data_IF_292384862942
#
_entry.id   IF_292384862942
#
_cell.length_a   1.000
_cell.length_b   1.000
_cell.length_c   1.000
_cell.angle_alpha   90.00
_cell.angle_beta   90.00
_cell.angle_gamma   90.00
#
_symmetry.space_group_name_H-M   'P 1'
#
loop_
_entity.id
_entity.type
_entity.pdbx_description
1 polymer ?
#
# COMPACT_ATOMS: atom_id res chain seq x y z
N UNK A 1 -8.23 -11.07 0.30
CA UNK A 1 -7.87 -10.03 1.73
C UNK A 1 -8.89 -10.72 2.59
N UNK A 2 -10.33 -10.46 3.03
CA UNK A 2 -11.08 -11.22 3.98
C UNK A 2 -10.87 -12.48 4.61
N UNK A 3 -10.66 -13.70 3.57
CA UNK A 3 -10.20 -15.05 3.70
C UNK A 3 -8.99 -14.88 4.32
N UNK A 4 -7.88 -14.39 3.55
CA UNK A 4 -6.70 -14.51 4.36
C UNK A 4 -6.49 -13.61 5.57
N UNK A 5 -7.67 -12.52 5.94
CA UNK A 5 -7.47 -12.54 7.51
C UNK A 5 -7.69 -13.73 8.45
N UNK A 6 -9.27 -14.39 7.93
CA UNK A 6 -9.61 -14.86 9.12
C UNK A 6 -8.71 -16.29 8.71
N UNK A 7 -7.94 -16.82 7.94
CA UNK A 7 -7.38 -17.84 7.90
C UNK A 7 -5.73 -17.73 8.26
N UNK A 8 -5.40 -16.57 8.52
CA UNK A 8 -4.16 -16.47 9.21
C UNK A 8 -3.86 -15.65 10.08
N UNK A 9 -4.76 -15.20 10.43
CA UNK A 9 -5.07 -15.10 12.04
C UNK A 9 -5.50 -15.51 13.32
N UNK A 10 -6.68 -16.39 12.36
CA UNK A 10 -7.04 -17.30 13.23
C UNK A 10 -9.02 -16.61 13.65
N UNK A 11 -8.96 -15.65 13.51
CA UNK A 11 -9.93 -14.68 14.33
C UNK A 11 -11.69 -15.62 13.09
N UNK A 12 -12.46 -15.53 14.09
CA UNK A 12 -14.11 -15.90 13.62
C UNK A 12 -14.89 -14.26 13.35
N UNK A 13 -15.79 -15.20 12.28
CA UNK A 13 -16.40 -13.81 12.30
C UNK A 13 -16.05 -12.31 11.66
N UNK A 14 -14.92 -12.76 10.57
CA UNK A 14 -14.39 -11.72 10.20
C UNK A 14 -15.11 -10.38 8.93
N UNK A 15 -14.75 -9.31 9.16
CA UNK A 15 -15.25 -8.23 8.11
C UNK A 15 -14.07 -7.48 7.88
N UNK A 16 -14.16 -6.69 6.93
CA UNK A 16 -13.45 -6.11 6.08
C UNK A 16 -14.07 -4.78 5.67
N UNK A 17 -13.63 -3.51 5.73
CA UNK A 17 -13.93 -2.56 5.06
C UNK A 17 -13.17 -1.91 4.41
N UNK A 18 -13.48 -1.18 2.94
CA UNK A 18 -12.80 -0.67 2.33
C UNK A 18 -12.90 0.45 1.70
N UNK A 19 -11.64 1.69 1.97
CA UNK A 19 -12.23 3.09 0.95
C UNK A 19 -10.45 2.93 0.18
N UNK A 20 -10.90 3.26 -1.15
CA UNK A 20 -10.14 3.17 -1.97
C UNK A 20 -10.42 4.25 -3.15
N UNK A 21 -9.15 4.69 -3.41
CA UNK A 21 -8.92 6.04 -4.77
C UNK A 21 -8.24 5.42 -5.15
N UNK A 22 -7.54 5.23 -6.54
CA UNK A 22 -6.20 4.60 -7.26
C UNK A 22 -6.06 5.94 -8.56
N UNK A 23 -5.81 6.69 -8.87
CA UNK A 23 -5.10 7.46 -9.98
C UNK A 23 -6.26 8.09 -10.43
N UNK A 24 -7.44 9.19 -9.10
CA UNK A 24 -8.31 9.72 -9.31
C UNK A 24 -7.90 11.30 -9.83
N UNK A 25 -8.60 11.98 -10.83
CA UNK A 25 -8.04 13.61 -10.63
C UNK A 25 -7.19 13.79 -12.19
N UNK A 26 -7.12 14.51 -12.69
CA UNK A 26 -6.64 15.21 -13.63
C UNK A 26 -5.11 14.54 -14.20
N UNK A 27 -4.91 14.34 -15.42
CA UNK A 27 -3.84 14.67 -16.01
C UNK A 27 -3.58 15.18 -17.50
N UNK A 28 -2.37 15.74 -17.84
CA UNK A 28 -2.84 16.40 -19.04
C UNK A 28 -1.36 16.33 -19.69
N UNK A 29 -0.95 15.66 -20.78
CA UNK A 29 0.59 15.45 -21.61
C UNK A 29 0.48 16.04 -22.64
N UNK A 30 1.49 17.04 -22.71
CA UNK A 30 1.49 17.59 -24.10
C UNK A 30 3.21 17.33 -24.51
N UNK A 31 3.12 17.66 -26.13
CA UNK A 31 4.33 16.84 -26.71
C UNK A 31 4.56 17.74 -27.71
N UNK A 32 5.89 18.09 -28.21
CA UNK A 32 6.63 18.48 -29.50
C UNK A 32 7.58 18.76 -29.90
N UNK A 33 8.25 18.98 -31.09
CA UNK A 33 9.71 18.65 -31.53
C UNK A 33 9.89 20.40 -30.61
N UNK A 34 10.78 20.45 -30.45
CA UNK A 34 11.91 21.44 -29.78
C UNK A 34 13.46 21.82 -29.98
N UNK A 35 13.97 22.77 -30.15
CA UNK A 35 15.28 22.94 -30.58
C UNK A 35 16.20 22.51 -29.33
N UNK A 36 17.04 21.94 -29.00
CA UNK A 36 17.86 21.49 -28.29
C UNK A 36 18.97 22.23 -27.70
N UNK A 37 19.82 22.40 -26.29
CA UNK A 37 20.71 23.86 -26.00
C UNK A 37 21.59 24.17 -27.14
N UNK A 38 21.81 23.19 -28.44
CA UNK A 38 22.96 23.79 -29.39
C UNK A 38 22.34 24.61 -30.67
N UNK A 39 20.89 24.54 -30.20
CA UNK A 39 20.41 25.48 -31.43
C UNK A 39 19.86 24.57 -32.55
N UNK A 40 19.34 25.29 -33.73
CA UNK A 40 19.69 24.59 -35.62
C UNK A 40 20.84 23.81 -35.39
N UNK A 41 21.97 23.82 -34.94
CA UNK A 41 23.43 22.97 -35.18
C UNK A 41 23.27 21.80 -35.20
N UNK A 42 22.19 21.25 -34.08
CA UNK A 42 21.61 19.82 -33.26
C UNK A 42 20.72 19.78 -33.69
N UNK A 43 20.01 18.01 -34.02
CA UNK A 43 18.59 17.53 -34.22
C UNK A 43 17.82 17.96 -32.90
N UNK A 44 16.64 18.37 -33.25
CA UNK A 44 15.32 18.98 -32.54
C UNK A 44 15.14 17.55 -31.59
N UNK A 45 14.79 17.75 -30.13
CA UNK A 45 14.13 16.53 -29.36
C UNK A 45 12.69 16.55 -29.06
N UNK A 46 12.13 15.70 -28.96
CA UNK A 46 10.74 15.77 -28.18
C UNK A 46 10.83 15.88 -27.23
N UNK A 47 10.04 17.43 -26.65
CA UNK A 47 9.77 18.06 -25.47
C UNK A 47 8.68 17.13 -25.32
N UNK A 48 8.47 16.40 -24.21
CA UNK A 48 7.44 16.17 -23.27
C UNK A 48 6.83 16.90 -22.02
N UNK A 49 5.95 17.62 -21.39
CA UNK A 49 5.55 18.05 -20.88
C UNK A 49 4.16 17.54 -20.02
N UNK A 50 3.75 17.38 -18.65
CA UNK A 50 2.79 17.07 -17.97
C UNK A 50 2.45 18.15 -16.61
N UNK A 51 1.44 18.26 -16.96
CA UNK A 51 0.89 18.75 -15.72
C UNK A 51 -0.23 17.46 -15.22
N UNK A 52 0.12 17.13 -13.62
CA UNK A 52 -0.90 16.17 -12.80
C UNK A 52 -1.42 16.59 -12.21
N UNK A 53 -2.67 16.60 -11.56
CA UNK A 53 -3.01 16.53 -10.12
C UNK A 53 -3.50 15.34 -10.00
N UNK A 54 -3.47 14.22 -9.34
CA UNK A 54 -3.87 12.53 -9.38
C UNK A 54 -3.39 12.57 -7.97
N UNK A 55 -4.87 11.99 -7.31
CA UNK A 55 -4.83 10.59 -6.17
C UNK A 55 -3.99 9.80 -6.48
N UNK A 56 -2.53 9.34 -6.28
CA UNK A 56 -2.06 8.23 -6.76
C UNK A 56 -2.77 7.32 -5.94
N UNK A 57 -2.68 7.11 -4.68
CA UNK A 57 -3.46 6.43 -3.99
C UNK A 57 -3.92 7.06 -2.84
N UNK A 58 -5.26 6.60 -2.03
CA UNK A 58 -5.80 6.60 -1.06
C UNK A 58 -6.24 5.63 -0.69
N UNK A 59 -6.08 5.16 0.40
CA UNK A 59 -6.37 3.51 0.76
C UNK A 59 -6.63 3.40 2.57
N UNK A 60 -7.48 3.13 2.70
CA UNK A 60 -7.80 2.87 4.32
C UNK A 60 -8.78 1.59 4.24
N UNK A 61 -7.59 0.42 4.89
CA UNK A 61 -8.44 -0.86 5.44
C UNK A 61 -9.20 -1.19 6.56
N UNK A 62 -9.89 -1.41 7.32
CA UNK A 62 -10.09 -1.87 8.21
C UNK A 62 -10.51 -3.60 8.61
N UNK A 63 -9.77 -4.30 9.21
CA UNK A 63 -10.11 -5.94 9.24
C UNK A 63 -10.61 -5.97 10.51
N UNK A 64 -11.84 -6.54 10.87
CA UNK A 64 -11.92 -7.30 12.37
C UNK A 64 -12.55 -8.48 12.39
N UNK A 65 -12.65 -8.53 14.06
CA UNK A 65 -12.88 -10.31 13.95
C UNK A 65 -12.63 -10.74 15.28
N UNK A 66 -13.17 -11.67 15.98
CA UNK A 66 -13.14 -12.08 17.17
C UNK A 66 -12.17 -13.31 17.27
N UNK A 67 -11.20 -13.46 18.39
CA UNK A 67 -10.27 -14.50 18.54
C UNK A 67 -10.03 -14.87 19.55
N UNK A 68 -10.30 -16.65 19.59
CA UNK A 68 -10.61 -17.14 20.76
C UNK A 68 -9.12 -18.11 20.70
N UNK A 69 -7.96 -17.84 21.82
CA UNK A 69 -6.76 -18.23 21.88
C UNK A 69 -6.16 -18.14 23.20
N UNK A 70 -5.94 -19.72 23.79
CA UNK A 70 -5.68 -19.90 24.91
C UNK A 70 -6.31 -19.75 26.25
N UNK A 71 -7.21 -19.67 26.37
CA UNK A 71 -8.50 -19.16 27.44
C UNK A 71 -8.93 -17.97 27.62
N UNK A 72 -8.32 -17.14 26.70
CA UNK A 72 -8.67 -15.81 25.57
C UNK A 72 -9.52 -15.31 25.07
N UNK A 73 -10.11 -14.55 24.95
CA UNK A 73 -11.41 -14.09 23.77
C UNK A 73 -11.06 -12.43 23.99
N UNK A 74 -10.98 -11.66 22.32
CA UNK A 74 -10.69 -10.77 22.03
C UNK A 74 -11.34 -10.05 20.71
N UNK A 75 -11.11 -8.90 20.22
CA UNK A 75 -11.98 -8.49 19.32
C UNK A 75 -10.41 -7.87 18.96
N UNK A 76 -10.13 -8.24 17.92
CA UNK A 76 -9.14 -7.41 17.29
C UNK A 76 -9.39 -6.76 15.94
N UNK A 77 -8.74 -5.66 15.82
CA UNK A 77 -8.83 -4.59 14.77
C UNK A 77 -7.85 -4.17 14.40
N UNK A 78 -7.49 -4.15 12.97
CA UNK A 78 -5.84 -4.43 12.35
C UNK A 78 -6.26 -3.33 11.00
N UNK A 79 -5.98 -2.27 11.38
CA UNK A 79 -6.34 -1.15 10.33
C UNK A 79 -5.17 -0.76 9.13
N UNK A 80 -4.97 0.35 8.26
CA UNK A 80 -3.87 0.96 7.90
C UNK A 80 -5.15 2.55 7.15
N UNK A 81 -4.89 3.23 7.39
CA UNK A 81 -5.14 4.20 6.49
C UNK A 81 -3.86 5.07 5.77
N UNK A 82 -3.82 6.03 4.92
CA UNK A 82 -2.84 6.44 4.23
C UNK A 82 -3.49 6.95 2.60
N UNK A 83 -2.56 8.28 2.49
CA UNK A 83 -2.85 8.81 1.14
C UNK A 83 -1.49 9.27 0.02
N UNK A 84 -1.91 9.21 -1.14
CA UNK A 84 -0.33 10.07 -1.32
C UNK A 84 -0.64 10.73 -2.91
N UNK A 85 -0.12 11.50 -3.36
CA UNK A 85 -0.70 12.53 -4.56
C UNK A 85 0.55 12.50 -5.13
N UNK A 86 0.30 12.46 -6.63
CA UNK A 86 1.27 12.55 -7.62
C UNK A 86 0.33 13.88 -8.53
N UNK A 87 0.75 15.36 -7.70
CA UNK A 87 0.52 16.46 -7.75
C UNK A 87 2.06 17.60 -8.38
N UNK A 88 2.43 17.46 -9.66
CA UNK A 88 3.17 17.99 -9.85
C UNK A 88 3.69 18.11 -11.15
N UNK A 89 4.25 19.07 -11.90
CA UNK A 89 4.68 19.52 -13.34
C UNK A 89 5.81 18.43 -13.58
N UNK A 90 5.90 18.06 -14.98
CA UNK A 90 6.76 17.05 -15.67
C UNK A 90 6.97 17.85 -16.68
N UNK A 91 8.37 17.81 -16.92
CA UNK A 91 9.44 17.47 -18.16
C UNK A 91 9.88 17.06 -18.86
N UNK A 92 10.24 16.31 -19.56
CA UNK A 92 11.34 15.86 -20.29
C UNK A 92 12.99 17.23 -20.80
N UNK A 93 13.55 17.09 -20.54
CA UNK A 93 14.38 17.50 -20.93
C UNK A 93 15.35 17.36 -22.41
N UNK A 94 16.39 17.55 -23.07
CA UNK A 94 16.91 17.83 -24.29
C UNK A 94 17.58 16.47 -24.03
N UNK A 95 18.88 16.25 -23.11
CA UNK A 95 19.23 14.64 -23.10
C UNK A 95 18.84 13.69 -22.02
N UNK A 96 17.34 13.83 -21.53
CA UNK A 96 16.46 13.04 -20.72
C UNK A 96 16.53 11.84 -21.59
N UNK A 97 16.31 10.64 -21.28
CA UNK A 97 15.43 9.65 -22.06
C UNK A 97 14.55 9.85 -21.41
N UNK A 98 13.54 8.84 -22.17
CA UNK A 98 12.23 9.40 -21.97
C UNK A 98 11.49 8.06 -20.65
N UNK A 99 11.73 7.35 -20.45
CA UNK A 99 11.60 6.82 -19.34
C UNK A 99 12.60 6.95 -17.91
N UNK A 100 13.89 7.94 -18.21
CA UNK A 100 14.29 8.50 -17.01
C UNK A 100 13.91 9.52 -16.50
N UNK A 101 13.00 10.20 -17.74
CA UNK A 101 11.62 11.51 -17.07
C UNK A 101 10.50 10.64 -16.75
N UNK A 102 10.14 10.07 -16.89
CA UNK A 102 9.21 8.84 -16.33
C UNK A 102 8.92 8.46 -15.01
N UNK A 103 10.37 8.02 -14.80
CA UNK A 103 10.76 7.43 -13.13
C UNK A 103 10.07 8.42 -12.28
N UNK A 104 10.25 9.71 -12.61
CA UNK A 104 10.06 11.13 -11.54
C UNK A 104 8.93 11.25 -11.20
N UNK A 105 8.16 10.68 -12.06
CA UNK A 105 6.69 10.36 -12.25
C UNK A 105 5.74 9.04 -11.11
N UNK A 106 6.61 8.52 -10.56
CA UNK A 106 6.23 7.46 -9.81
C UNK A 106 6.34 7.53 -8.42
N UNK A 107 5.66 7.76 -7.49
CA UNK A 107 5.44 7.71 -6.28
C UNK A 107 5.34 6.07 -5.16
N UNK A 108 6.45 6.12 -4.89
CA UNK A 108 6.23 4.90 -3.69
C UNK A 108 5.22 4.92 -2.55
N UNK A 109 4.56 3.46 -2.34
CA UNK A 109 3.55 3.45 -0.99
C UNK A 109 4.49 3.06 -0.19
N UNK A 110 3.94 2.90 1.32
CA UNK A 110 4.72 2.38 1.95
C UNK A 110 3.31 3.11 3.38
N UNK A 111 2.33 1.96 3.42
CA UNK A 111 0.78 2.43 4.61
C UNK A 111 1.41 1.15 5.44
N UNK A 112 1.70 1.51 7.32
CA UNK A 112 1.72 0.22 7.84
C UNK A 112 0.63 0.46 8.71
N UNK A 113 1.01 -0.79 9.27
CA UNK A 113 -0.89 -1.52 9.92
C UNK A 113 -0.39 -1.47 11.21
N UNK A 114 -1.45 -0.74 12.04
CA UNK A 114 -1.97 -0.54 13.35
C UNK A 114 -3.27 -1.58 13.89
N UNK A 115 -2.57 -2.32 14.84
CA UNK A 115 -3.52 -3.87 15.59
C UNK A 115 -3.67 -2.86 16.85
N UNK A 116 -5.11 -2.90 16.84
CA UNK A 116 -6.10 -2.94 18.00
C UNK A 116 -6.33 -4.47 18.93
N UNK A 117 -6.28 -4.50 20.34
CA UNK A 117 -6.77 -5.60 20.76
C UNK A 117 -7.65 -5.57 22.01
N UNK A 118 -9.06 -5.54 22.03
CA UNK A 118 -10.09 -5.35 22.85
C UNK A 118 -10.42 -7.16 23.34
N UNK A 119 -10.06 -7.09 24.97
CA UNK A 119 -10.56 -8.04 25.58
C UNK A 119 -12.14 -8.63 25.29
N UNK A 120 -12.61 -9.35 25.19
CA UNK A 120 -14.01 -9.12 25.28
C UNK A 120 -14.31 -10.02 27.25
N UNK A 121 -15.05 -10.09 27.30
CA UNK A 121 -15.80 -10.47 28.87
C UNK A 121 -16.18 -12.18 28.27
N UNK A 122 -15.42 -13.42 29.54
CA UNK A 122 -15.73 -13.97 28.69
C UNK A 122 -15.57 -15.32 30.16
N UNK A 123 -16.12 -16.99 29.73
CA UNK A 123 -15.32 -17.80 31.56
C UNK A 123 -14.08 -18.21 31.21
N UNK A 124 -13.22 -17.48 30.17
CA UNK A 124 -11.65 -17.65 30.11
C UNK A 124 -11.12 -16.97 31.22
N UNK A 125 -10.39 -16.97 31.79
CA UNK A 125 -9.29 -16.33 32.60
C UNK A 125 -7.90 -15.55 31.81
N UNK A 126 -7.51 -15.93 30.51
CA UNK A 126 -6.64 -15.40 30.00
C UNK A 126 -6.77 -14.10 28.91
N UNK A 127 -5.88 -13.15 29.36
CA UNK A 127 -6.31 -11.78 29.02
C UNK A 127 -5.47 -11.57 27.51
N UNK A 128 -5.46 -11.04 26.81
CA UNK A 128 -4.73 -10.80 25.44
C UNK A 128 -4.24 -9.54 25.17
N UNK A 129 -3.42 -8.85 25.25
CA UNK A 129 -2.82 -7.68 24.36
C UNK A 129 -2.01 -7.13 23.73
N UNK A 130 -1.78 -6.16 23.19
CA UNK A 130 -0.24 -6.01 22.31
C UNK A 130 0.87 -5.98 22.95
N UNK A 131 1.51 -6.39 22.61
CA UNK A 131 3.02 -6.61 23.49
C UNK A 131 3.99 -5.85 22.36
N UNK A 132 3.78 -4.76 21.66
CA UNK A 132 4.36 -3.76 20.56
C UNK A 132 3.71 -3.53 19.58
N UNK A 133 4.44 -2.96 18.45
CA UNK A 133 4.21 -1.98 17.43
C UNK A 133 3.89 -3.59 16.45
N UNK A 134 2.72 -3.42 15.39
CA UNK A 134 2.37 -4.53 14.23
C UNK A 134 4.04 -4.49 13.48
N UNK A 135 3.77 -5.62 12.55
CA UNK A 135 4.84 -5.38 11.32
C UNK A 135 4.01 -5.37 10.53
N UNK A 136 4.49 -5.15 9.22
CA UNK A 136 3.68 -5.54 8.15
C UNK A 136 2.97 -3.71 7.53
N UNK A 137 3.17 -3.74 6.19
CA UNK A 137 2.25 -2.64 5.28
C UNK A 137 1.54 -2.82 4.16
N UNK A 138 0.48 -2.63 3.81
CA UNK A 138 0.63 -1.85 2.19
C UNK A 138 1.64 -1.23 1.86
N UNK A 139 2.33 -1.88 0.84
CA UNK A 139 3.57 -1.40 0.15
C UNK A 139 3.51 -1.73 -1.36
N UNK A 140 4.19 -0.85 -2.14
CA UNK A 140 3.96 -0.92 -4.06
C UNK A 140 4.40 0.62 -4.48
N UNK A 141 4.06 0.69 -5.64
CA UNK A 141 4.36 1.96 -6.21
C UNK A 141 2.81 2.10 -7.56
N UNK A 142 2.83 3.70 -7.98
CA UNK A 142 2.07 4.15 -8.33
C UNK A 142 2.38 5.01 -9.31
N UNK A 143 2.05 5.10 -10.75
CA UNK A 143 2.52 6.25 -12.01
C UNK A 143 2.98 5.77 -13.03
N UNK A 144 3.97 6.13 -13.91
CA UNK A 144 4.10 5.78 -15.74
C UNK A 144 5.38 5.43 -15.05
N UNK A 145 5.12 4.34 -16.02
CA UNK A 145 6.97 4.05 -16.11
C UNK A 145 6.75 2.81 -18.59
N UNK A 146 8.17 2.60 -18.23
CA UNK A 146 7.79 2.33 -19.79
C UNK A 146 7.04 1.07 -20.19
N UNK A 147 6.75 1.25 -21.06
CA UNK A 147 5.82 -0.19 -21.89
C UNK A 147 6.89 -1.01 -22.36
N UNK A 148 6.34 -2.22 -21.49
CA UNK A 148 7.65 -3.31 -22.23
C UNK A 148 7.48 -4.18 -23.32
N UNK A 149 6.37 -3.58 -24.08
CA UNK A 149 6.25 -4.43 -25.32
C UNK A 149 7.24 -2.54 -26.55
N UNK A 150 7.37 -1.37 -26.02
CA UNK A 150 7.75 -1.26 -27.31
C UNK A 150 8.18 0.60 -26.45
N UNK A 151 8.22 1.57 -27.44
CA UNK A 151 8.70 2.80 -27.05
C UNK A 151 7.43 3.24 -26.65
N UNK A 152 7.49 3.94 -25.29
CA UNK A 152 6.10 5.12 -24.84
C UNK A 152 5.89 4.80 -23.36
N UNK A 153 4.95 5.11 -22.96
CA UNK A 153 4.55 5.35 -21.59
C UNK A 153 3.62 4.30 -21.28
N UNK A 154 3.50 4.13 -19.83
CA UNK A 154 1.83 3.43 -19.39
C UNK A 154 1.86 3.92 -18.12
N UNK A 155 0.41 3.58 -17.54
CA UNK A 155 0.03 4.24 -16.31
C UNK A 155 0.06 2.72 -15.68
N UNK A 156 0.41 2.41 -14.47
CA UNK A 156 0.55 1.84 -13.71
C UNK A 156 -0.05 1.65 -11.71
N UNK A 157 -0.44 0.69 -11.31
CA UNK A 157 -0.87 0.48 -10.08
C UNK A 157 -0.62 -0.73 -9.62
N UNK A 158 0.76 -0.68 -8.95
CA UNK A 158 1.01 -2.06 -8.19
C UNK A 158 0.79 -1.86 -6.45
N UNK A 159 0.01 -2.72 -6.31
CA UNK A 159 -0.11 -2.60 -4.39
C UNK A 159 -0.06 -3.94 -3.92
N UNK A 160 0.49 -4.31 -2.77
CA UNK A 160 0.65 -5.76 -2.31
C UNK A 160 0.82 -5.33 -0.52
N UNK A 161 -0.04 -6.36 0.12
CA UNK A 161 0.39 -6.60 1.69
C UNK A 161 1.96 -7.25 2.05
N UNK A 162 2.71 -6.79 2.56
CA UNK A 162 3.46 -7.69 3.58
C UNK A 162 3.20 -8.41 4.34
N UNK A 163 3.93 -9.68 4.72
CA UNK A 163 3.45 -10.03 5.68
C UNK A 163 3.14 -9.47 7.02
N UNK A 164 1.68 -9.24 7.71
CA UNK A 164 1.84 -9.03 8.87
C UNK A 164 2.03 -9.46 10.08
N UNK A 165 2.17 -8.88 11.03
CA UNK A 165 2.80 -9.55 12.18
C UNK A 165 2.88 -8.99 13.43
N UNK A 166 2.00 -9.65 14.56
CA UNK A 166 1.70 -8.63 15.90
C UNK A 166 2.84 -9.63 16.98
N UNK A 167 2.97 -9.18 18.00
CA UNK A 167 3.29 -9.61 19.04
C UNK A 167 2.60 -9.54 20.40
N UNK A 168 1.82 -10.62 20.56
CA UNK A 168 1.35 -10.49 21.82
C UNK A 168 0.99 -10.88 22.86
N UNK A 169 0.84 -10.49 24.19
CA UNK A 169 1.06 -10.85 25.26
C UNK A 169 -0.41 -11.20 26.05
N UNK A 170 -0.19 -12.93 25.99
CA UNK A 170 -1.24 -13.40 26.88
C UNK A 170 -0.88 -13.38 28.22
N UNK A 171 -1.87 -13.15 29.23
CA UNK A 171 -1.30 -13.12 30.85
C UNK A 171 -2.58 -14.30 31.35
N UNK A 172 -2.21 -14.52 31.97
CA UNK A 172 -2.86 -16.11 32.15
C UNK A 172 -2.35 -15.67 33.89
N UNK A 173 -3.39 -15.84 34.60
CA UNK A 173 -3.20 -16.08 35.76
C UNK A 173 -3.05 -17.53 36.77
N UNK A 174 -2.92 -18.71 36.07
CA UNK A 174 -2.52 -19.92 36.47
C UNK A 174 -1.23 -20.10 36.04
N UNK A 175 -0.82 -19.61 34.57
CA UNK A 175 0.33 -19.74 33.62
C UNK A 175 1.05 -18.82 33.39
N UNK A 176 0.83 -17.77 33.89
CA UNK A 176 1.77 -16.37 34.15
C UNK A 176 1.40 -15.59 32.45
N UNK A 177 2.76 -15.28 32.45
CA UNK A 177 2.36 -14.03 30.99
C UNK A 177 3.35 -14.85 30.17
N UNK A 178 3.11 -15.03 28.51
CA UNK A 178 3.57 -15.16 27.35
C UNK A 178 3.47 -14.28 26.49
N UNK A 179 4.92 -14.17 25.30
CA UNK A 179 4.47 -13.03 24.59
C UNK A 179 4.35 -14.35 23.75
N UNK A 180 3.23 -14.25 22.68
CA UNK A 180 3.37 -15.05 21.08
C UNK A 180 2.98 -14.07 20.23
N UNK A 181 3.55 -14.50 18.84
CA UNK A 181 3.69 -14.04 17.38
C UNK A 181 2.76 -14.51 16.48
N UNK A 182 1.62 -13.87 16.52
CA UNK A 182 0.60 -13.59 15.84
C UNK A 182 0.50 -13.15 14.43
N UNK A 183 0.60 -14.09 13.16
CA UNK A 183 0.57 -13.83 11.86
C UNK A 183 -0.86 -13.38 11.80
N UNK A 184 -1.25 -12.47 11.03
CA UNK A 184 -2.52 -11.40 10.93
C UNK A 184 -3.03 -11.27 9.52
N UNK A 185 -1.97 -11.25 8.25
CA UNK A 185 -2.42 -11.27 7.46
C UNK A 185 -1.08 -11.67 6.25
N UNK A 186 -0.99 -12.65 4.90
CA UNK A 186 -0.21 -13.21 4.71
C UNK A 186 0.59 -12.09 3.68
N UNK A 187 1.84 -12.14 2.93
CA UNK A 187 2.29 -11.72 1.97
C UNK A 187 1.32 -12.22 0.87
N UNK A 188 0.55 -10.83 0.01
CA UNK A 188 -0.63 -10.89 -1.12
C UNK A 188 -0.51 -9.84 -1.81
N UNK A 189 -0.60 -9.78 -3.61
CA UNK A 189 -0.96 -8.73 -4.34
C UNK A 189 -2.39 -8.40 -3.88
N UNK A 190 -2.67 -7.29 -3.80
CA UNK A 190 -4.06 -6.55 -4.00
C UNK A 190 -4.71 -5.99 -4.94
N UNK A 191 -3.50 -5.13 -6.10
CA UNK A 191 -3.80 -4.56 -7.32
C UNK A 191 -2.48 -5.10 -8.13
N UNK A 192 -2.43 -5.42 -9.45
CA UNK A 192 -1.88 -5.05 -10.39
C UNK A 192 -1.88 -4.70 -11.41
N UNK A 193 -2.16 -3.25 -12.06
CA UNK A 193 -2.86 -2.78 -13.25
C UNK A 193 -1.94 -2.66 -13.99
N UNK A 194 -1.97 -2.10 -15.43
CA UNK A 194 -1.66 -0.96 -16.41
C UNK A 194 -2.35 -0.87 -16.94
N UNK A 195 -2.15 0.68 -17.82
CA UNK A 195 -3.33 0.78 -19.13
C UNK A 195 -2.15 1.88 -19.79
N UNK A 196 -2.14 1.45 -21.22
CA UNK A 196 -1.16 2.64 -22.40
C UNK A 196 -1.93 3.18 -23.11
#
# INVERSE_FOLDING_TARGET
>A
LLTAWERESGVSAGKLAVDAALLVGDAGITWGWTEGPDGIAAPPYMRMEGLLDLVACRLSLRFTGALARSGSHSHLELSTTGSASLARPWMRGPNEALFAAASKLQVAIRQPFELSVRPLADAGLGLLACAGSTQGAVSGAVGLEQRPDGPGLRWFVRLSVEPVVALLRLIDPLLGVRILRQPLLPAQTIVDWSLA
#
